data_IF_660344645235
#
_entry.id   IF_660344645235
#
_cell.length_a   1.000
_cell.length_b   1.000
_cell.length_c   1.000
_cell.angle_alpha   90.00
_cell.angle_beta   90.00
_cell.angle_gamma   90.00
#
_symmetry.space_group_name_H-M   'P 1'
#
loop_
_entity.id
_entity.type
_entity.pdbx_description
1 polymer ?
#
# COMPACT_ATOMS: atom_id res chain seq x y z
N UNK A 1 -9.28 -18.07 -56.05
CA UNK A 1 -9.99 -16.83 -55.87
C UNK A 1 -9.81 -15.86 -55.10
N UNK A 2 -8.66 -14.96 -54.94
CA UNK A 2 -7.98 -14.62 -53.60
C UNK A 2 -7.87 -13.19 -53.34
N UNK A 3 -8.62 -12.62 -53.75
CA UNK A 3 -8.53 -10.80 -53.85
C UNK A 3 -9.98 -10.26 -53.65
N UNK A 4 -10.82 -10.62 -52.47
CA UNK A 4 -11.60 -9.67 -51.55
C UNK A 4 -11.55 -9.40 -50.36
N UNK A 5 -10.21 -9.62 -49.42
CA UNK A 5 -11.07 -8.95 -47.81
C UNK A 5 -10.54 -8.24 -47.41
N UNK A 6 -9.11 -7.64 -48.25
CA UNK A 6 -8.32 -6.48 -47.67
C UNK A 6 -8.50 -5.26 -47.59
N UNK A 7 -10.11 -4.93 -48.42
CA UNK A 7 -9.97 -3.42 -48.03
C UNK A 7 -10.28 -3.16 -46.60
N UNK A 8 -11.13 -3.78 -45.92
CA UNK A 8 -11.40 -3.70 -44.30
C UNK A 8 -11.09 -3.05 -43.27
N UNK A 9 -9.74 -3.81 -43.60
CA UNK A 9 -9.17 -3.41 -42.72
C UNK A 9 -8.03 -2.04 -42.35
N UNK A 10 -8.22 -1.61 -43.26
CA UNK A 10 -6.69 -0.54 -43.67
C UNK A 10 -7.81 0.79 -43.30
N UNK A 11 -8.77 1.00 -43.37
CA UNK A 11 -9.64 2.11 -43.17
C UNK A 11 -10.15 2.65 -41.65
N UNK A 12 -10.26 1.20 -41.05
CA UNK A 12 -10.25 1.21 -39.32
C UNK A 12 -8.98 1.81 -38.14
N UNK A 13 -7.73 1.55 -39.14
CA UNK A 13 -6.38 1.88 -38.53
C UNK A 13 -6.06 3.57 -38.57
N UNK A 14 -6.75 4.51 -39.60
CA UNK A 14 -6.65 5.51 -39.58
C UNK A 14 -7.29 6.30 -38.94
N UNK A 15 -8.49 6.32 -38.30
CA UNK A 15 -8.95 6.79 -37.19
C UNK A 15 -8.46 7.42 -35.82
N UNK A 16 -7.64 6.08 -35.19
CA UNK A 16 -7.06 5.79 -33.92
C UNK A 16 -6.39 6.97 -33.59
N UNK A 17 -5.58 8.11 -34.96
CA UNK A 17 -4.19 8.54 -35.18
C UNK A 17 -5.15 9.99 -34.74
N UNK A 18 -5.99 10.24 -34.84
CA UNK A 18 -6.00 11.33 -35.63
C UNK A 18 -7.16 12.39 -33.76
N UNK A 19 -7.18 11.73 -32.64
CA UNK A 19 -7.83 11.94 -31.75
C UNK A 19 -6.69 12.50 -30.68
N UNK A 20 -5.27 11.63 -31.09
CA UNK A 20 -4.21 12.58 -30.05
C UNK A 20 -3.43 13.16 -30.40
N UNK A 21 -3.31 13.09 -31.90
CA UNK A 21 -2.95 14.88 -32.70
C UNK A 21 -2.79 16.00 -32.45
N UNK A 22 -4.19 16.14 -32.23
CA UNK A 22 -5.06 17.66 -32.21
C UNK A 22 -4.53 18.32 -30.71
N UNK A 23 -4.24 17.03 -29.47
CA UNK A 23 -3.67 17.34 -28.26
C UNK A 23 -2.18 18.31 -28.25
N UNK A 24 -1.53 17.50 -29.18
CA UNK A 24 0.09 17.93 -28.93
C UNK A 24 0.06 19.19 -30.02
N UNK A 25 -0.64 19.24 -30.70
CA UNK A 25 -0.59 20.52 -31.98
C UNK A 25 -0.74 21.75 -31.29
N UNK A 26 -2.29 21.63 -30.16
CA UNK A 26 -2.33 22.90 -29.05
C UNK A 26 -1.12 23.35 -28.39
N UNK A 27 -0.96 22.19 -27.94
CA UNK A 27 0.54 22.34 -26.94
C UNK A 27 1.52 22.94 -27.61
N UNK A 28 2.07 22.52 -28.72
CA UNK A 28 2.77 23.26 -29.74
C UNK A 28 3.02 24.51 -29.77
N UNK A 29 1.74 24.79 -30.45
CA UNK A 29 1.45 26.20 -30.31
C UNK A 29 1.53 27.19 -29.21
N UNK A 30 1.28 26.75 -28.32
CA UNK A 30 1.16 27.52 -26.89
C UNK A 30 2.65 27.47 -26.74
N UNK A 31 3.38 26.76 -26.69
CA UNK A 31 5.11 26.59 -26.08
C UNK A 31 5.66 27.43 -27.19
N UNK A 32 5.52 27.41 -28.61
CA UNK A 32 6.46 28.48 -29.53
C UNK A 32 6.11 30.23 -29.23
N UNK A 33 4.73 29.91 -28.49
CA UNK A 33 4.66 31.14 -28.56
C UNK A 33 5.65 32.14 -27.10
N UNK A 34 5.36 31.18 -25.94
CA UNK A 34 5.99 30.70 -24.87
C UNK A 34 7.57 31.59 -24.78
N UNK A 35 8.35 30.36 -25.71
CA UNK A 35 9.42 30.34 -26.09
C UNK A 35 9.83 31.83 -26.85
N UNK A 36 8.88 32.20 -27.66
CA UNK A 36 10.06 33.66 -28.49
C UNK A 36 9.71 34.69 -27.30
N UNK A 37 8.43 34.77 -26.25
CA UNK A 37 8.67 35.61 -25.57
C UNK A 37 10.04 35.53 -24.14
N UNK A 38 10.49 34.23 -24.14
CA UNK A 38 11.96 33.81 -23.46
C UNK A 38 12.73 34.31 -24.24
N UNK A 39 12.85 34.23 -25.56
CA UNK A 39 14.05 34.66 -26.14
C UNK A 39 14.46 36.24 -26.32
N UNK A 40 13.15 36.86 -26.21
CA UNK A 40 13.61 38.52 -26.31
C UNK A 40 13.71 39.22 -24.65
N UNK A 41 13.39 38.18 -23.59
CA UNK A 41 14.18 38.90 -22.50
C UNK A 41 15.50 38.47 -22.25
N UNK A 42 16.57 37.52 -23.18
CA UNK A 42 18.14 37.02 -23.13
C UNK A 42 18.84 38.33 -23.79
N UNK A 43 19.07 39.37 -23.13
CA UNK A 43 20.11 40.37 -23.26
C UNK A 43 20.85 40.34 -22.40
N UNK A 44 22.09 41.04 -22.60
CA UNK A 44 23.39 40.55 -21.93
C UNK A 44 23.85 41.29 -20.62
N UNK A 45 23.64 40.49 -19.36
CA UNK A 45 24.28 40.67 -18.45
C UNK A 45 24.81 42.74 -17.50
N UNK A 46 24.21 43.08 -16.52
CA UNK A 46 24.21 42.47 -15.32
C UNK A 46 23.45 42.85 -14.02
N UNK A 47 22.25 42.29 -13.32
CA UNK A 47 21.78 42.64 -12.11
C UNK A 47 20.46 41.80 -11.94
N UNK A 48 20.25 41.25 -10.97
CA UNK A 48 18.56 41.04 -10.67
C UNK A 48 18.01 41.78 -10.97
N UNK A 49 16.65 41.88 -11.87
CA UNK A 49 15.47 42.88 -11.45
C UNK A 49 14.83 42.48 -10.62
N UNK A 50 14.17 43.32 -9.64
CA UNK A 50 13.06 43.17 -8.64
C UNK A 50 11.85 42.54 -9.62
N UNK A 51 11.41 42.78 -10.69
CA UNK A 51 10.24 42.19 -11.75
C UNK A 51 10.82 40.99 -11.90
N UNK A 52 11.93 40.61 -12.43
CA UNK A 52 12.00 39.02 -12.90
C UNK A 52 12.10 38.60 -10.89
N UNK A 53 12.28 38.97 -10.00
CA UNK A 53 12.39 37.59 -8.96
C UNK A 53 10.87 37.67 -8.50
N UNK A 54 10.07 39.18 -8.35
CA UNK A 54 8.74 38.69 -8.26
C UNK A 54 7.84 37.44 -9.74
N UNK A 55 7.86 37.84 -10.68
CA UNK A 55 7.73 36.94 -11.63
C UNK A 55 8.24 35.25 -11.18
N UNK A 56 9.52 35.07 -10.83
CA UNK A 56 10.04 33.94 -10.08
C UNK A 56 9.27 33.13 -8.79
N UNK A 57 8.77 34.00 -8.11
CA UNK A 57 8.34 33.70 -7.04
C UNK A 57 6.86 33.53 -7.14
N UNK A 58 5.85 34.60 -8.30
CA UNK A 58 4.87 33.83 -8.42
C UNK A 58 4.45 32.88 -9.25
N UNK A 59 6.07 32.34 -10.37
CA UNK A 59 5.10 30.79 -10.81
C UNK A 59 5.27 29.74 -9.93
N UNK A 60 6.52 30.05 -9.05
CA UNK A 60 6.76 29.19 -7.97
C UNK A 60 5.58 29.01 -6.53
N UNK A 61 4.85 29.76 -6.75
CA UNK A 61 3.67 29.56 -5.51
C UNK A 61 2.78 29.57 -6.24
N UNK A 62 2.35 29.17 -7.70
CA UNK A 62 1.07 28.82 -8.69
C UNK A 62 2.16 27.09 -8.72
N UNK A 63 3.13 26.85 -8.79
CA UNK A 63 3.41 25.10 -9.22
C UNK A 63 3.69 24.74 -7.92
N UNK A 64 3.82 25.26 -6.79
CA UNK A 64 3.77 24.36 -5.40
C UNK A 64 2.71 23.73 -5.06
N UNK A 65 1.78 24.78 -4.81
CA UNK A 65 -0.26 24.91 -4.84
C UNK A 65 -0.52 24.16 -5.61
N UNK A 66 -0.22 23.73 -7.21
CA UNK A 66 -0.33 22.83 -7.97
C UNK A 66 -0.21 21.08 -7.32
N UNK A 67 1.11 20.97 -7.26
CA UNK A 67 1.90 20.13 -6.62
C UNK A 67 1.45 19.11 -5.52
N UNK A 68 0.66 19.73 -4.51
CA UNK A 68 -0.15 19.42 -3.28
C UNK A 68 -1.16 18.79 -3.96
N UNK A 69 -1.94 19.35 -4.81
CA UNK A 69 -3.49 18.52 -5.13
C UNK A 69 -3.22 17.44 -6.11
N UNK A 70 -1.77 17.18 -7.01
CA UNK A 70 -1.35 16.21 -7.51
C UNK A 70 -1.04 14.72 -6.88
N UNK A 71 0.09 15.46 -6.08
CA UNK A 71 0.23 13.88 -4.99
C UNK A 71 -0.41 13.89 -3.86
N UNK A 72 -1.15 13.16 -3.35
CA UNK A 72 -2.26 12.75 -2.54
C UNK A 72 -1.40 13.03 -1.35
N UNK A 73 -1.27 13.02 -0.10
CA UNK A 73 0.29 13.18 0.38
C UNK A 73 -0.11 12.02 1.65
N UNK A 74 -1.33 12.24 2.41
CA UNK A 74 -1.96 10.73 2.99
C UNK A 74 -2.36 9.29 2.26
N UNK A 75 -2.64 9.02 0.77
CA UNK A 75 -2.53 8.03 0.14
C UNK A 75 -0.92 7.79 0.29
N UNK A 76 -0.19 8.13 0.05
CA UNK A 76 1.46 7.71 0.09
C UNK A 76 1.84 7.48 1.32
N UNK A 77 1.50 8.20 2.04
CA UNK A 77 2.06 7.79 3.72
C UNK A 77 1.21 6.72 4.18
N UNK A 78 -0.23 6.52 3.97
CA UNK A 78 -1.01 5.40 4.08
C UNK A 78 -0.08 3.61 3.76
N UNK A 79 0.55 3.90 2.07
CA UNK A 79 1.13 3.16 1.67
C UNK A 79 2.44 2.58 2.08
N UNK A 80 3.41 3.72 2.91
CA UNK A 80 4.49 3.41 3.02
C UNK A 80 4.20 2.43 4.97
N UNK A 81 3.79 3.28 5.27
CA UNK A 81 2.83 1.90 6.64
C UNK A 81 2.52 0.94 6.72
N UNK A 82 1.87 0.65 5.20
CA UNK A 82 0.93 -1.05 4.97
C UNK A 82 2.23 -1.46 4.58
N UNK A 83 3.11 -0.71 3.98
CA UNK A 83 4.38 -1.57 3.49
C UNK A 83 5.11 -1.93 4.68
N UNK A 84 5.87 -1.36 5.42
CA UNK A 84 5.78 -1.24 6.91
C UNK A 84 5.42 -2.48 7.82
N UNK A 85 3.69 -2.56 7.91
CA UNK A 85 2.86 -3.74 8.53
C UNK A 85 3.57 -5.07 7.56
N UNK A 86 3.78 -5.12 6.12
CA UNK A 86 3.97 -6.06 5.46
C UNK A 86 5.20 -6.32 5.60
N UNK A 87 6.10 -6.06 5.94
CA UNK A 87 7.65 -6.12 6.65
C UNK A 87 7.59 -6.69 7.87
N UNK A 88 7.27 -5.76 8.95
CA UNK A 88 6.65 -5.93 10.73
C UNK A 88 6.42 -7.42 11.01
N UNK A 89 4.92 -8.00 10.00
CA UNK A 89 4.41 -9.29 9.98
C UNK A 89 5.29 -10.10 9.72
N UNK A 90 6.19 -10.09 8.44
CA UNK A 90 6.98 -11.06 7.96
C UNK A 90 8.22 -11.99 8.85
N UNK A 91 8.91 -10.48 9.29
CA UNK A 91 9.76 -10.70 10.84
C UNK A 91 9.34 -11.36 11.74
N UNK A 92 8.34 -11.08 12.17
CA UNK A 92 7.55 -12.06 13.31
C UNK A 92 6.99 -13.37 12.90
N UNK A 93 6.69 -13.11 11.82
CA UNK A 93 6.57 -14.72 10.96
C UNK A 93 7.40 -15.79 11.03
N UNK A 94 8.49 -15.36 10.91
CA UNK A 94 10.19 -15.50 10.62
C UNK A 94 10.59 -16.18 12.29
N UNK A 95 10.44 -15.31 13.10
CA UNK A 95 10.86 -15.36 14.56
C UNK A 95 9.90 -16.47 15.67
N UNK A 96 9.01 -16.73 15.17
CA UNK A 96 7.47 -17.65 15.32
C UNK A 96 8.35 -18.83 15.02
N UNK A 97 8.43 -19.31 13.57
CA UNK A 97 9.05 -20.29 12.76
C UNK A 97 10.61 -20.42 13.44
N UNK A 98 11.18 -19.86 14.02
CA UNK A 98 12.27 -19.85 15.13
C UNK A 98 12.11 -20.43 16.33
N UNK A 99 10.93 -19.74 17.43
CA UNK A 99 10.71 -19.93 18.37
C UNK A 99 10.11 -21.79 18.24
N UNK A 100 9.15 -21.82 17.38
CA UNK A 100 8.61 -23.28 17.25
C UNK A 100 9.75 -24.28 17.11
N UNK A 101 10.99 -24.01 16.25
CA UNK A 101 12.11 -24.77 16.11
C UNK A 101 13.17 -25.18 17.73
N UNK A 102 12.71 -24.40 18.36
CA UNK A 102 13.69 -24.13 19.40
C UNK A 102 13.20 -24.98 20.30
N UNK A 103 11.56 -24.74 20.92
CA UNK A 103 10.72 -25.19 21.82
C UNK A 103 9.64 -26.46 21.56
N UNK A 104 9.38 -26.36 20.15
CA UNK A 104 8.61 -26.91 20.05
C UNK A 104 6.81 -27.02 19.37
N UNK A 105 6.51 -25.77 20.18
CA UNK A 105 5.77 -25.12 20.16
C UNK A 105 5.54 -23.64 19.74
N UNK A 106 4.42 -22.79 19.28
CA UNK A 106 4.71 -21.45 19.25
C UNK A 106 4.17 -20.96 21.15
N UNK A 107 4.43 -19.70 20.98
CA UNK A 107 4.23 -18.83 22.36
C UNK A 107 2.69 -18.51 22.30
N UNK A 108 2.02 -19.83 22.87
CA UNK A 108 0.79 -20.09 23.68
C UNK A 108 0.24 -18.81 23.99
N UNK A 109 -1.03 -18.10 23.88
CA UNK A 109 -2.15 -17.31 23.98
C UNK A 109 -2.97 -17.82 24.64
N UNK A 110 -3.69 -19.73 24.74
CA UNK A 110 -4.59 -19.65 25.24
C UNK A 110 -5.33 -20.66 23.89
N UNK A 111 -5.84 -20.06 22.56
CA UNK A 111 -6.02 -20.19 21.58
C UNK A 111 -6.08 -19.43 20.47
N UNK A 112 -5.94 -19.58 19.41
CA UNK A 112 -5.98 -19.14 18.40
C UNK A 112 -6.77 -17.62 18.01
N UNK A 113 -7.48 -18.04 19.04
CA UNK A 113 -8.50 -16.23 18.41
C UNK A 113 -8.53 -16.07 20.24
N UNK A 114 -7.46 -16.26 21.06
CA UNK A 114 -7.11 -15.55 22.11
C UNK A 114 -6.26 -14.48 21.91
N UNK A 115 -6.99 -13.19 21.47
CA UNK A 115 -5.95 -12.33 20.58
C UNK A 115 -4.85 -11.28 21.53
N UNK A 116 -3.75 -11.59 21.70
CA UNK A 116 -2.79 -10.39 22.34
C UNK A 116 -2.47 -9.74 20.96
N UNK A 117 -1.87 -8.39 21.58
CA UNK A 117 -2.29 -6.99 20.77
C UNK A 117 -0.86 -6.15 20.75
N UNK A 118 0.18 -5.74 20.36
CA UNK A 118 1.31 -4.55 20.07
C UNK A 118 0.76 -3.33 20.99
N UNK A 119 -0.59 -2.81 21.23
CA UNK A 119 -0.62 -1.73 22.39
C UNK A 119 0.09 -2.24 23.67
N UNK A 120 0.05 -3.58 23.92
CA UNK A 120 0.37 -4.28 25.02
C UNK A 120 1.51 -4.38 25.53
N UNK A 121 2.78 -3.28 24.94
CA UNK A 121 4.13 -2.89 25.30
C UNK A 121 4.78 -4.17 24.02
N UNK A 122 6.01 -4.38 25.02
CA UNK A 122 6.81 -4.85 23.80
C UNK A 122 7.22 -6.69 24.33
N UNK A 123 6.03 -6.93 24.70
CA UNK A 123 5.58 -8.39 25.67
C UNK A 123 4.45 -8.94 24.85
N UNK A 124 3.84 -8.20 23.83
CA UNK A 124 2.78 -8.71 23.37
C UNK A 124 2.49 -10.14 22.66
N UNK A 125 3.74 -10.88 22.35
CA UNK A 125 3.99 -12.47 22.09
C UNK A 125 5.06 -12.71 23.22
N UNK A 126 4.61 -13.65 23.55
CA UNK A 126 5.37 -13.79 24.91
C UNK A 126 6.89 -14.52 24.33
N UNK A 127 7.95 -14.52 24.70
CA UNK A 127 9.38 -15.53 24.57
C UNK A 127 10.28 -14.85 23.47
N UNK A 128 9.34 -14.33 22.39
CA UNK A 128 9.37 -13.55 20.55
C UNK A 128 11.22 -12.92 21.16
N UNK A 129 10.87 -11.71 22.16
CA UNK A 129 11.84 -10.52 22.33
C UNK A 129 12.74 -10.83 23.54
N UNK A 130 14.05 -10.81 24.07
CA UNK A 130 14.92 -10.41 22.98
C UNK A 130 15.57 -11.25 22.17
N UNK A 131 15.20 -12.60 22.01
CA UNK A 131 15.79 -13.68 21.79
C UNK A 131 15.34 -13.82 19.70
N UNK A 132 14.56 -14.15 19.70
CA UNK A 132 14.15 -14.09 17.93
C UNK A 132 13.93 -12.90 17.09
N UNK A 133 13.57 -12.04 17.98
CA UNK A 133 13.77 -10.18 17.60
C UNK A 133 14.05 -9.30 19.13
N UNK A 134 14.75 -8.40 18.72
CA UNK A 134 15.75 -7.23 19.65
C UNK A 134 14.23 -6.84 20.15
N UNK A 135 13.38 -6.49 19.56
CA UNK A 135 11.67 -6.13 20.29
C UNK A 135 11.01 -6.51 18.79
N UNK A 136 10.12 -7.04 19.81
CA UNK A 136 8.36 -7.55 18.90
C UNK A 136 8.10 -6.01 18.30
N UNK A 137 7.93 -5.79 16.95
CA UNK A 137 7.08 -4.84 16.13
C UNK A 137 6.16 -4.25 16.73
N UNK A 138 5.61 -3.10 16.45
CA UNK A 138 4.27 -2.61 16.42
C UNK A 138 3.69 -1.49 15.73
N UNK A 139 2.56 -1.59 15.20
CA UNK A 139 1.59 -1.12 14.30
C UNK A 139 2.02 0.82 14.64
N UNK A 140 2.71 0.88 13.12
CA UNK A 140 2.66 2.38 12.94
C UNK A 140 1.73 3.37 13.68
N UNK A 141 0.66 3.21 13.77
CA UNK A 141 -0.88 4.01 14.73
C UNK A 141 -0.59 3.41 16.04
N UNK A 142 -0.69 1.83 15.94
CA UNK A 142 -0.69 1.24 17.06
C UNK A 142 -2.08 2.14 18.32
N UNK A 143 -2.91 1.99 17.73
CA UNK A 143 -3.75 3.45 18.32
C UNK A 143 -5.08 2.53 18.96
N UNK A 144 -5.35 1.43 18.99
CA UNK A 144 -6.22 0.66 19.33
C UNK A 144 -6.27 -1.04 19.74
N UNK A 145 -6.84 -1.77 20.32
CA UNK A 145 -6.83 -3.24 20.94
C UNK A 145 -7.46 -3.80 19.47
N UNK A 146 -6.69 -4.10 18.84
CA UNK A 146 -6.94 -4.84 17.40
C UNK A 146 -7.20 -4.22 16.09
N UNK A 147 -6.97 -4.64 15.45
CA UNK A 147 -7.40 -4.08 14.19
C UNK A 147 -9.04 -4.36 13.39
N UNK A 148 -9.73 -4.21 14.36
CA UNK A 148 -10.98 -4.74 13.90
C UNK A 148 -12.13 -3.31 13.97
N UNK A 149 -13.11 -3.50 13.52
CA UNK A 149 -13.91 -2.60 12.66
C UNK A 149 -13.70 -1.29 12.01
N UNK A 150 -15.07 -0.88 11.73
CA UNK A 150 -15.08 0.20 10.49
C UNK A 150 -13.91 1.60 10.73
N UNK A 151 -13.61 1.41 12.35
CA UNK A 151 -12.68 2.76 12.78
C UNK A 151 -11.97 2.55 12.53
N UNK A 152 -10.94 3.82 12.34
CA UNK A 152 -9.67 3.86 12.29
C UNK A 152 -8.46 3.63 13.36
N UNK A 153 -8.72 1.80 13.65
CA UNK A 153 -8.32 1.05 14.51
C UNK A 153 -7.15 0.23 14.25
N UNK A 154 -5.93 0.64 14.73
CA UNK A 154 -4.69 -0.05 13.85
C UNK A 154 -3.86 -0.63 15.06
N UNK A 155 -3.47 -1.89 14.70
CA UNK A 155 -2.42 -2.72 15.49
C UNK A 155 -2.60 -4.41 15.08
N UNK A 156 -1.29 -4.77 15.56
CA UNK A 156 -1.24 -5.81 15.81
C UNK A 156 -1.64 -6.91 16.48
N UNK A 157 -2.22 -8.03 15.82
CA UNK A 157 -2.55 -9.30 17.22
C UNK A 157 -2.49 -10.33 16.41
N UNK A 158 -2.22 -11.25 17.52
CA UNK A 158 -1.54 -12.61 17.62
C UNK A 158 -2.19 -13.46 18.74
N UNK A 159 -2.52 -14.67 18.09
CA UNK A 159 -3.27 -15.71 19.15
C UNK A 159 -2.58 -17.01 18.87
N UNK A 160 -2.41 -18.32 19.62
CA UNK A 160 -1.71 -18.94 19.33
C UNK A 160 -2.61 -20.13 20.49
N UNK A 161 -2.76 -21.71 20.23
CA UNK A 161 -2.52 -22.41 20.99
C UNK A 161 -1.72 -23.98 21.05
N UNK A 162 -0.15 -23.13 20.43
CA UNK A 162 0.81 -24.20 20.49
C UNK A 162 0.96 -24.52 19.60
N UNK A 163 -0.01 -25.55 18.75
CA UNK A 163 0.55 -25.92 17.22
C UNK A 163 0.15 -24.81 16.58
N UNK A 164 -0.55 -24.18 16.17
CA UNK A 164 -0.90 -23.01 15.13
C UNK A 164 -1.16 -21.54 15.88
N UNK A 165 -1.54 -20.39 14.76
CA UNK A 165 -1.05 -19.45 15.41
C UNK A 165 -1.89 -18.52 14.06
N UNK A 166 -2.52 -17.46 14.77
CA UNK A 166 -2.71 -16.18 13.92
C UNK A 166 -2.17 -15.05 14.16
N UNK A 167 -1.58 -14.30 13.35
CA UNK A 167 -1.28 -13.17 12.90
C UNK A 167 -1.86 -12.02 12.06
N UNK A 168 -2.04 -11.18 12.55
CA UNK A 168 -3.17 -9.92 12.18
C UNK A 168 -2.69 -8.32 11.77
N UNK A 169 -2.98 -7.71 10.84
CA UNK A 169 -3.14 -6.69 11.01
C UNK A 169 -4.00 -5.83 9.98
N UNK A 170 -4.54 -4.77 9.94
CA UNK A 170 -5.45 -3.95 9.31
C UNK A 170 -4.71 -2.94 8.53
N UNK A 171 -4.66 -3.63 7.02
CA UNK A 171 -4.00 -2.27 5.82
C UNK A 171 -4.91 -0.75 5.87
N UNK A 172 -4.08 0.28 5.63
CA UNK A 172 -4.94 1.50 5.35
C UNK A 172 -5.59 1.74 4.16
N UNK A 173 -4.76 1.00 2.92
CA UNK A 173 -5.03 1.11 1.35
C UNK A 173 -5.92 0.09 1.03
N UNK A 174 -7.21 0.09 1.06
CA UNK A 174 -8.43 -0.24 0.55
C UNK A 174 -8.69 -1.12 -0.92
N UNK A 175 -7.62 -1.02 -1.61
CA UNK A 175 -7.27 -1.06 -3.18
C UNK A 175 -6.18 -2.07 -2.94
N UNK A 176 -4.92 -2.30 -1.79
CA UNK A 176 -4.41 -2.92 -1.64
C UNK A 176 -4.23 -4.61 -2.37
N UNK A 177 -4.36 -5.43 -2.95
CA UNK A 177 -4.60 -6.90 -3.59
C UNK A 177 -4.35 -7.64 -2.42
N UNK A 178 -3.02 -7.43 -1.55
CA UNK A 178 -2.49 -8.55 -0.47
C UNK A 178 -3.51 -8.11 0.64
N UNK A 179 -4.51 -6.77 0.71
CA UNK A 179 -5.38 -7.09 1.46
C UNK A 179 -6.29 -8.30 2.04
N UNK A 180 -6.99 -9.06 0.39
CA UNK A 180 -8.23 -9.94 0.39
C UNK A 180 -7.49 -11.00 0.25
N UNK A 181 -6.11 -11.29 -0.26
CA UNK A 181 -5.65 -12.53 -0.48
C UNK A 181 -4.86 -13.47 0.73
N UNK A 182 -6.07 -14.33 0.36
CA UNK A 182 -5.06 -15.44 1.60
C UNK A 182 -4.05 -15.99 0.52
N UNK A 183 -3.02 -16.19 1.36
CA UNK A 183 0.31 -17.30 0.82
C UNK A 183 0.39 -17.98 0.29
N UNK A 184 -0.11 -19.04 -0.24
CA UNK A 184 0.12 -20.90 -0.27
C UNK A 184 0.46 -21.01 1.37
N UNK A 185 1.16 -20.60 2.07
CA UNK A 185 1.05 -21.03 3.22
C UNK A 185 -0.33 -20.24 4.11
N UNK A 186 -1.24 -20.93 3.96
CA UNK A 186 -2.34 -20.10 3.92
C UNK A 186 -3.84 -20.30 4.43
N UNK A 187 -3.64 -20.09 5.75
CA UNK A 187 -4.95 -21.14 6.45
C UNK A 187 -6.49 -20.99 5.89
N UNK A 188 -6.84 -21.82 6.90
CA UNK A 188 -8.35 -21.82 7.30
C UNK A 188 -9.25 -21.62 8.20
N UNK A 189 -9.97 -20.82 8.65
CA UNK A 189 -10.74 -20.20 9.53
C UNK A 189 -11.57 -21.14 10.33
N UNK A 190 -11.54 -21.77 11.39
CA UNK A 190 -12.40 -21.47 12.65
C UNK A 190 -13.43 -21.07 12.99
N UNK A 191 -14.72 -21.00 12.43
CA UNK A 191 -15.76 -20.52 13.10
C UNK A 191 -15.69 -18.70 12.38
N UNK A 192 -16.64 -18.80 11.45
CA UNK A 192 -18.13 -18.84 11.45
C UNK A 192 -18.18 -19.84 10.48
N UNK A 193 -18.33 -21.31 10.32
CA UNK A 193 -18.59 -22.57 10.09
C UNK A 193 -17.81 -22.72 8.45
N UNK A 194 -17.57 -21.93 7.63
CA UNK A 194 -17.38 -21.93 6.03
C UNK A 194 -15.96 -22.37 5.20
N UNK A 195 -14.64 -22.28 6.08
CA UNK A 195 -13.47 -21.66 6.02
C UNK A 195 -12.84 -20.60 5.48
N UNK A 196 -13.72 -19.93 4.70
CA UNK A 196 -13.56 -19.01 3.96
C UNK A 196 -12.90 -17.54 4.72
N UNK A 197 -11.76 -16.68 4.08
CA UNK A 197 -11.41 -16.02 4.77
C UNK A 197 -12.31 -14.29 4.88
N UNK A 198 -12.27 -14.20 6.03
CA UNK A 198 -13.37 -13.04 6.65
C UNK A 198 -12.51 -11.72 5.34
N UNK A 199 -12.89 -11.92 4.74
CA UNK A 199 -12.66 -10.84 3.51
C UNK A 199 -14.24 -10.48 2.33
N UNK A 200 -15.05 -10.18 2.68
CA UNK A 200 -16.25 -9.60 2.41
C UNK A 200 -16.07 -8.02 2.11
N UNK A 201 -16.24 -7.15 1.01
CA UNK A 201 -16.03 -6.27 0.98
C UNK A 201 -17.72 -6.22 0.69
N UNK A 202 -18.72 -5.65 1.71
CA UNK A 202 -20.10 -5.41 2.19
C UNK A 202 -20.17 -3.98 1.62
N UNK A 203 -21.53 -3.48 0.87
CA UNK A 203 -21.63 -2.75 0.11
C UNK A 203 -21.85 -1.40 1.36
N UNK A 204 -20.09 -0.62 1.45
CA UNK A 204 -20.05 0.33 2.62
C UNK A 204 -18.58 0.16 3.66
N UNK A 205 -18.38 -1.50 3.66
CA UNK A 205 -17.04 -1.63 4.58
C UNK A 205 -15.86 -2.02 3.92
N UNK A 206 -15.01 -1.21 4.04
CA UNK A 206 -13.49 -0.81 3.51
C UNK A 206 -12.40 -1.14 4.40
N UNK A 207 -12.20 -2.00 5.38
CA UNK A 207 -11.25 -2.65 5.65
C UNK A 207 -11.30 -4.58 5.90
N UNK A 208 -10.03 -4.90 6.09
CA UNK A 208 -9.94 -6.36 6.06
C UNK A 208 -8.54 -6.75 6.97
N UNK A 209 -9.00 -7.34 8.24
CA UNK A 209 -7.69 -7.61 8.94
C UNK A 209 -7.21 -8.87 8.01
N UNK A 210 -5.83 -9.40 7.78
CA UNK A 210 -5.04 -9.77 6.82
C UNK A 210 -4.71 -11.16 8.05
N UNK A 211 -5.03 -11.99 7.67
CA UNK A 211 -4.64 -13.59 8.83
C UNK A 211 -3.24 -13.91 8.03
N UNK A 212 -2.12 -14.31 8.72
CA UNK A 212 -1.13 -15.25 8.97
C UNK A 212 -1.67 -16.51 9.44
N UNK A 213 -1.34 -17.89 8.85
CA UNK A 213 -1.42 -18.54 10.03
C UNK A 213 -0.65 -19.77 9.44
N UNK A 214 -0.08 -21.10 9.95
CA UNK A 214 1.02 -22.19 9.52
C UNK A 214 0.40 -23.10 9.72
N UNK A 215 -0.56 -23.51 9.04
CA UNK A 215 -1.43 -24.65 8.63
C UNK A 215 -0.42 -25.51 7.26
N UNK A 216 -0.62 -26.58 8.03
CA UNK A 216 0.35 -28.25 6.82
C UNK A 216 1.59 -27.32 6.12
N UNK A 217 2.40 -28.36 6.91
CA UNK A 217 3.74 -28.78 5.95
C UNK A 217 2.91 -29.58 5.12
N UNK A 218 3.30 -29.50 3.82
CA UNK A 218 2.99 -30.12 2.60
C UNK A 218 3.58 -31.84 2.99
N UNK A 219 2.46 -32.83 2.74
CA UNK A 219 2.55 -34.00 1.89
C UNK A 219 3.14 -33.78 0.19
#
# INVERSE_FOLDING_TARGET
MFLAIYPLFAEKMFLVNLHTQKKIWYGKKILRRFQLYLRWLRTTHSGFTLIELLVVIAVIGVLAGAVVVIVNPAAQLARARDAQRKQDLRAISQALELYALDNGEYPVTGNVTTWRYSTAGDTWIPGLAPYYLKRVPKDPKNNAIGPWGENQNYSYAYGSNGLHYNLVAKLENATDPERCQIKRWFFISSNNGNGNPWCPPSPGYNYSPRVYSRNDKGT
#
